data_IF_741855108061
#
_entry.id   IF_741855108061
#
_cell.length_a   1.000
_cell.length_b   1.000
_cell.length_c   1.000
_cell.angle_alpha   90.00
_cell.angle_beta   90.00
_cell.angle_gamma   90.00
#
_symmetry.space_group_name_H-M   'P 1'
#
loop_
_entity.id
_entity.type
_entity.pdbx_description
1 polymer ?
#
# COMPACT_ATOMS: atom_id res chain seq x y z
N UNK A 1 28.85 -40.75 -0.01
CA UNK A 1 28.01 -39.80 0.78
C UNK A 1 27.37 -38.89 0.09
N UNK A 2 26.03 -38.85 -0.46
CA UNK A 2 25.60 -37.83 -1.17
C UNK A 2 25.36 -36.73 -0.08
N UNK A 3 26.14 -35.52 -0.86
CA UNK A 3 25.34 -34.32 0.35
C UNK A 3 24.24 -34.20 -0.30
N UNK A 4 23.17 -33.89 0.60
CA UNK A 4 21.85 -33.46 0.45
C UNK A 4 22.01 -32.06 0.03
N UNK A 5 21.54 -31.51 -0.98
CA UNK A 5 21.59 -29.77 -0.86
C UNK A 5 20.36 -29.82 -0.27
N UNK A 6 20.24 -29.04 0.96
CA UNK A 6 18.97 -28.42 1.75
C UNK A 6 19.09 -27.43 0.76
N UNK A 7 18.14 -27.67 -0.43
CA UNK A 7 16.96 -26.26 -0.35
C UNK A 7 16.32 -25.38 0.91
N UNK A 8 16.93 -24.59 0.95
CA UNK A 8 16.33 -23.74 2.09
C UNK A 8 14.80 -23.95 1.55
N UNK A 9 13.88 -24.49 2.59
CA UNK A 9 12.23 -24.08 2.66
C UNK A 9 11.95 -23.09 2.81
N UNK A 10 12.30 -22.05 1.72
CA UNK A 10 11.23 -21.09 1.72
C UNK A 10 9.81 -20.86 1.67
N UNK A 11 10.08 -19.93 3.25
CA UNK A 11 8.36 -19.96 3.29
C UNK A 11 7.58 -19.79 1.96
N UNK A 12 5.99 -20.54 2.52
CA UNK A 12 5.18 -20.48 0.89
C UNK A 12 5.02 -18.93 1.24
N UNK A 13 3.99 -18.77 -0.65
CA UNK A 13 2.89 -17.85 -0.54
C UNK A 13 2.93 -16.64 0.41
N UNK A 14 1.74 -17.77 1.41
CA UNK A 14 1.65 -16.74 2.74
C UNK A 14 2.36 -17.02 4.41
N UNK A 15 3.66 -16.63 4.16
CA UNK A 15 4.49 -17.08 4.72
C UNK A 15 4.62 -15.43 5.60
N UNK A 16 5.23 -15.31 6.83
CA UNK A 16 4.71 -13.82 6.91
C UNK A 16 5.90 -12.89 6.61
N UNK A 17 7.29 -13.17 5.89
CA UNK A 17 7.91 -12.75 5.30
C UNK A 17 7.49 -11.98 3.56
N UNK A 18 6.91 -12.78 3.20
CA UNK A 18 6.00 -12.75 2.17
C UNK A 18 5.43 -11.98 1.82
N UNK A 19 4.34 -11.93 2.91
CA UNK A 19 3.18 -11.38 2.78
C UNK A 19 3.73 -9.47 3.56
N UNK A 20 4.70 -9.41 4.13
CA UNK A 20 5.36 -7.64 4.47
C UNK A 20 6.30 -7.58 3.28
N UNK A 21 6.92 -8.20 2.56
CA UNK A 21 7.64 -8.47 1.40
C UNK A 21 6.41 -7.41 0.34
N UNK A 22 5.25 -8.27 -0.21
CA UNK A 22 3.92 -8.26 -1.56
C UNK A 22 4.03 -6.51 -0.92
N UNK A 23 3.04 -6.61 0.52
CA UNK A 23 2.75 -5.77 1.10
C UNK A 23 3.64 -4.23 0.91
N UNK A 24 4.64 -3.97 1.30
CA UNK A 24 5.60 -2.98 0.69
C UNK A 24 5.74 -2.66 -0.72
N UNK A 25 5.92 -3.82 -1.22
CA UNK A 25 5.76 -3.42 -3.18
C UNK A 25 4.85 -2.90 -3.39
N UNK A 26 3.38 -3.39 -3.06
CA UNK A 26 1.90 -2.80 -2.99
C UNK A 26 1.64 -1.31 -2.84
N UNK A 27 2.66 -0.64 -1.63
CA UNK A 27 2.05 0.29 -1.39
C UNK A 27 3.42 0.95 -1.70
N UNK A 28 4.71 1.10 -2.25
CA UNK A 28 5.67 2.04 -3.10
C UNK A 28 4.83 1.77 -3.90
N UNK A 29 4.28 1.18 -5.48
CA UNK A 29 4.28 1.07 -6.45
C UNK A 29 2.73 1.39 -6.65
N UNK A 30 2.15 1.59 -5.90
CA UNK A 30 0.67 2.40 -5.44
C UNK A 30 1.46 4.17 -5.29
N UNK A 31 1.66 4.51 -3.92
CA UNK A 31 2.01 6.06 -4.18
C UNK A 31 2.94 6.33 -5.22
N UNK A 32 4.14 5.76 -6.01
CA UNK A 32 4.97 6.17 -7.07
C UNK A 32 4.13 6.50 -8.03
N UNK A 33 2.97 5.59 -8.67
CA UNK A 33 1.72 5.50 -9.54
C UNK A 33 0.93 7.42 -9.33
N UNK A 34 0.67 7.54 -8.14
CA UNK A 34 -0.07 8.65 -8.33
C UNK A 34 0.97 9.62 -8.15
N UNK A 35 2.17 9.59 -7.73
CA UNK A 35 3.10 10.53 -7.49
C UNK A 35 3.21 11.51 -9.12
N UNK A 36 3.78 9.98 -10.07
CA UNK A 36 3.97 10.38 -11.20
C UNK A 36 2.91 10.74 -12.34
N UNK A 37 1.57 10.62 -11.74
CA UNK A 37 0.78 11.94 -12.12
C UNK A 37 0.22 13.28 -11.74
N UNK A 38 0.56 13.12 -10.49
CA UNK A 38 0.71 14.43 -9.88
C UNK A 38 1.72 15.60 -9.89
N UNK A 39 2.78 15.56 -10.16
CA UNK A 39 4.24 15.99 -10.56
C UNK A 39 5.36 15.31 -12.00
N UNK A 40 5.47 16.14 -13.24
CA UNK A 40 6.15 15.58 -14.00
C UNK A 40 7.75 15.55 -13.80
N UNK A 41 8.26 15.76 -12.19
CA UNK A 41 9.01 15.01 -11.41
C UNK A 41 8.44 13.93 -10.70
N UNK A 42 9.08 12.54 -10.55
CA UNK A 42 8.73 11.82 -10.22
C UNK A 42 9.57 12.31 -8.31
N UNK A 43 8.35 11.94 -7.58
CA UNK A 43 9.22 11.93 -6.25
C UNK A 43 10.23 10.86 -5.95
N UNK A 44 11.39 11.51 -5.02
CA UNK A 44 12.44 10.92 -4.45
C UNK A 44 11.95 9.84 -3.84
N UNK A 45 10.76 9.08 -4.00
CA UNK A 45 10.56 8.08 -3.77
C UNK A 45 11.91 6.53 -4.30
N UNK A 46 13.63 7.07 -4.07
CA UNK A 46 14.92 6.35 -3.96
C UNK A 46 14.67 4.72 -3.98
N UNK A 47 13.50 4.52 -3.70
CA UNK A 47 13.03 2.82 -3.82
C UNK A 47 13.12 2.34 -5.23
N UNK A 48 14.29 1.46 -5.52
CA UNK A 48 14.12 0.59 -6.62
C UNK A 48 12.88 -0.08 -7.39
N UNK A 49 12.71 0.51 -8.21
CA UNK A 49 11.51 -0.69 -8.63
C UNK A 49 11.90 -1.66 -8.94
N UNK A 50 11.05 -2.70 -7.73
CA UNK A 50 11.54 -4.41 -7.38
C UNK A 50 10.75 -4.99 -8.57
N UNK A 51 11.08 -5.82 -9.08
CA UNK A 51 10.33 -6.59 -10.11
C UNK A 51 9.64 -7.64 -9.35
N UNK A 52 8.39 -6.81 -9.84
CA UNK A 52 7.02 -8.01 -9.22
C UNK A 52 6.78 -8.91 -10.21
N UNK A 53 6.41 -9.84 -9.33
CA UNK A 53 5.59 -11.26 -10.33
C UNK A 53 4.31 -10.82 -11.34
N UNK A 54 4.12 -11.63 -11.63
CA UNK A 54 2.86 -11.65 -12.36
C UNK A 54 1.14 -11.58 -11.82
N UNK A 55 1.43 -12.34 -10.44
CA UNK A 55 0.24 -12.53 -9.22
C UNK A 55 0.37 -10.66 -8.72
N UNK A 56 1.25 -10.22 -8.14
CA UNK A 56 1.78 -9.00 -7.58
C UNK A 56 1.52 -7.71 -8.29
N UNK A 57 1.71 -7.68 -9.83
CA UNK A 57 1.17 -6.84 -10.98
C UNK A 57 -0.59 -6.86 -10.79
N UNK A 58 -1.20 -7.91 -11.15
CA UNK A 58 -2.48 -7.98 -11.26
C UNK A 58 -2.83 -7.46 -9.77
N UNK A 59 -2.54 -7.22 -8.61
CA UNK A 59 -3.13 -6.70 -7.35
C UNK A 59 -2.57 -5.20 -7.49
N UNK A 60 -1.58 -4.94 -7.86
CA UNK A 60 -1.11 -3.59 -8.08
C UNK A 60 -2.29 -2.90 -8.96
N UNK A 61 -2.31 -3.88 -10.36
CA UNK A 61 -3.65 -2.88 -11.10
C UNK A 61 -4.90 -2.83 -10.56
N UNK A 62 -5.35 -3.90 -9.69
CA UNK A 62 -6.68 -3.69 -8.87
C UNK A 62 -6.82 -2.66 -7.98
N UNK A 63 -5.42 -2.32 -7.18
CA UNK A 63 -5.25 -1.43 -6.18
C UNK A 63 -5.65 0.00 -6.92
N UNK A 64 -4.90 -0.26 -8.26
CA UNK A 64 -4.81 1.23 -8.93
C UNK A 64 -6.51 1.85 -9.45
N UNK A 65 -7.02 0.65 -9.80
CA UNK A 65 -8.34 1.08 -10.46
C UNK A 65 -9.34 1.47 -9.30
N UNK A 66 -9.20 0.96 -7.36
CA UNK A 66 -9.77 1.34 -6.77
C UNK A 66 -9.42 2.40 -6.31
N UNK A 67 -8.40 2.47 -6.22
CA UNK A 67 -7.89 4.17 -6.18
C UNK A 67 -7.99 4.99 -6.74
N UNK A 68 -8.09 4.78 -8.20
CA UNK A 68 -8.89 5.82 -9.02
C UNK A 68 -10.32 6.17 -8.95
N UNK A 69 -11.47 5.42 -8.57
CA UNK A 69 -12.45 5.34 -8.23
C UNK A 69 -12.23 6.26 -6.62
N UNK A 70 -11.98 5.77 -5.96
CA UNK A 70 -11.95 6.56 -4.53
C UNK A 70 -11.09 7.91 -4.98
N UNK A 71 -10.41 8.39 -5.86
CA UNK A 71 -9.91 9.76 -5.82
C UNK A 71 -10.88 10.73 -6.42
N UNK A 72 -12.25 9.85 -7.53
CA UNK A 72 -13.16 10.39 -7.95
C UNK A 72 -14.23 11.00 -7.12
N UNK A 73 -14.32 10.55 -5.45
CA UNK A 73 -15.14 10.71 -4.47
C UNK A 73 -14.87 12.15 -4.05
N UNK A 74 -15.90 12.80 -4.42
CA UNK A 74 -15.05 14.35 -3.72
C UNK A 74 -15.68 14.63 -2.12
N UNK A 75 -16.64 13.54 -1.67
CA UNK A 75 -16.89 13.85 0.01
C UNK A 75 -15.29 13.29 0.43
N UNK A 76 -14.62 12.52 0.36
CA UNK A 76 -13.78 11.36 0.25
C UNK A 76 -12.25 12.46 -0.13
N UNK A 77 -12.47 13.27 -0.83
CA UNK A 77 -11.16 14.05 -1.31
C UNK A 77 -11.29 15.18 0.01
N UNK A 78 -13.07 15.66 0.19
CA UNK A 78 -12.85 16.85 0.79
C UNK A 78 -12.60 16.51 2.46
N UNK A 79 -12.60 15.09 3.32
CA UNK A 79 -12.19 15.12 4.28
C UNK A 79 -11.13 14.80 4.77
N UNK A 80 -10.38 14.24 3.72
CA UNK A 80 -8.92 14.15 3.65
C UNK A 80 -7.77 15.70 3.46
N UNK A 81 -8.79 16.62 2.50
CA UNK A 81 -8.06 17.93 2.66
C UNK A 81 -8.26 18.67 4.14
N UNK A 82 -9.44 18.40 4.50
CA UNK A 82 -9.51 19.01 6.13
C UNK A 82 -8.90 17.68 7.18
N UNK A 83 -8.51 16.95 6.97
CA UNK A 83 -7.10 16.34 7.74
C UNK A 83 -6.13 16.95 8.23
N UNK A 84 -5.74 18.09 9.30
CA UNK A 84 -4.50 18.48 9.68
C UNK A 84 -3.13 17.71 9.43
N UNK A 85 -2.01 17.94 9.07
CA UNK A 85 -0.68 17.33 8.89
C UNK A 85 -0.14 17.66 9.78
N UNK A 86 -0.27 18.33 10.54
CA UNK A 86 1.04 18.66 12.24
C UNK A 86 1.78 17.35 12.26
N UNK A 87 0.41 16.18 12.65
CA UNK A 87 1.09 15.19 12.72
C UNK A 87 0.39 13.80 11.94
N UNK A 88 1.12 13.41 11.37
CA UNK A 88 0.96 12.74 9.67
C UNK A 88 0.93 10.80 10.34
N UNK A 89 1.74 11.03 11.42
CA UNK A 89 2.34 10.02 11.98
C UNK A 89 1.03 9.29 13.04
N UNK A 90 0.37 9.87 13.78
CA UNK A 90 -0.39 10.00 14.83
C UNK A 90 -1.72 10.33 14.19
N UNK A 91 -2.08 10.85 13.35
CA UNK A 91 -3.10 10.98 12.36
C UNK A 91 -3.68 9.28 11.74
N UNK A 92 -2.72 9.12 10.93
CA UNK A 92 -2.56 7.49 10.20
C UNK A 92 -2.99 6.33 11.25
N UNK A 93 -2.26 6.29 12.77
CA UNK A 93 -2.35 5.47 13.62
C UNK A 93 -4.22 5.23 14.61
N UNK A 94 -4.24 7.13 14.16
CA UNK A 94 -5.57 6.85 14.84
C UNK A 94 -6.69 6.17 13.86
N UNK A 95 -6.72 6.20 13.04
CA UNK A 95 -7.61 6.48 11.59
C UNK A 95 -7.41 4.64 11.56
N UNK A 96 -6.12 4.17 11.37
CA UNK A 96 -5.98 2.78 11.18
C UNK A 96 -6.77 2.09 12.69
N UNK A 97 -6.71 2.08 13.90
CA UNK A 97 -6.73 1.97 15.17
C UNK A 97 -8.77 1.83 14.52
N UNK A 98 -9.23 3.05 14.61
CA UNK A 98 -10.55 2.93 14.67
C UNK A 98 -11.18 2.26 13.47
N UNK A 99 -10.44 2.16 12.07
CA UNK A 99 -11.04 1.49 11.35
C UNK A 99 -11.12 0.25 11.31
N UNK A 100 -10.24 -0.47 12.62
CA UNK A 100 -10.32 -2.50 13.26
C UNK A 100 -11.20 -2.16 14.56
N UNK A 101 -11.50 -0.83 15.04
CA UNK A 101 -11.74 -1.14 16.08
C UNK A 101 -12.89 -2.16 17.00
N UNK A 102 -13.83 -2.46 15.44
CA UNK A 102 -15.57 -3.39 16.08
C UNK A 102 -14.47 -4.52 15.54
N UNK A 103 -12.91 -5.06 15.16
CA UNK A 103 -13.04 -6.36 15.20
C UNK A 103 -12.99 -7.16 14.08
N UNK A 104 -13.99 -6.70 13.24
CA UNK A 104 -14.05 -7.02 11.98
C UNK A 104 -12.80 -6.77 10.82
N UNK A 105 -11.87 -7.61 10.26
CA UNK A 105 -11.17 -7.88 9.50
C UNK A 105 -11.43 -8.21 8.31
N UNK A 106 -11.35 -7.30 7.47
CA UNK A 106 -12.04 -7.52 6.16
C UNK A 106 -11.17 -7.30 4.41
N UNK A 107 -11.05 -7.33 3.76
CA UNK A 107 -9.61 -6.81 2.37
C UNK A 107 -10.37 -5.51 2.04
N UNK A 108 -11.64 -4.96 2.38
CA UNK A 108 -11.80 -3.42 1.89
C UNK A 108 -11.18 -2.23 2.48
N UNK A 109 -11.52 -2.97 4.05
CA UNK A 109 -10.57 -1.99 5.35
C UNK A 109 -9.04 -1.99 4.48
N UNK A 110 -8.54 -2.82 4.56
CA UNK A 110 -7.11 -3.00 3.98
C UNK A 110 -6.73 -2.08 2.84
N UNK A 111 -7.57 -2.17 2.05
CA UNK A 111 -7.32 -1.20 0.56
C UNK A 111 -7.12 0.18 1.25
N UNK A 112 -8.58 0.82 1.98
CA UNK A 112 -8.64 1.91 1.93
C UNK A 112 -7.96 2.07 2.79
N UNK A 113 -6.97 1.71 3.73
CA UNK A 113 -6.12 2.38 4.73
C UNK A 113 -4.80 2.39 3.79
N UNK A 114 -4.60 1.48 2.95
CA UNK A 114 -3.22 1.69 1.49
C UNK A 114 -3.62 2.85 1.41
N UNK A 115 -5.03 3.39 0.46
CA UNK A 115 -5.02 4.29 -0.10
C UNK A 115 -4.87 5.61 0.93
N UNK A 116 -5.61 5.27 2.08
CA UNK A 116 -4.96 6.53 2.95
C UNK A 116 -4.02 6.72 3.09
N UNK A 117 -2.96 5.75 3.71
CA UNK A 117 -1.23 6.26 3.95
C UNK A 117 -0.93 6.86 2.42
N UNK A 118 -1.51 6.46 1.76
CA UNK A 118 -0.86 6.97 -0.25
C UNK A 118 -1.29 8.79 -0.25
N UNK A 119 -2.31 8.94 0.30
CA UNK A 119 -2.74 10.19 0.33
C UNK A 119 -2.22 11.10 1.38
N UNK A 120 -1.77 10.62 2.64
CA UNK A 120 -0.90 11.39 3.68
C UNK A 120 0.65 11.58 3.15
N UNK A 121 0.65 10.41 2.43
CA UNK A 121 2.63 11.03 1.79
C UNK A 121 2.64 11.70 0.84
N UNK A 122 1.26 12.15 -0.08
CA UNK A 122 1.53 12.74 -1.23
C UNK A 122 0.50 14.26 -0.90
N UNK A 123 0.54 14.17 -0.07
CA UNK A 123 -0.11 15.58 0.64
C UNK A 123 1.09 16.68 1.49
#
# INVERSE_FOLDING_TARGET
MDGSGEQPRGGGPTSSEQIMKTGALLLQGFIQDRAGRMRGEAPELALDPVPQDASTKKLSECLKRIGDELDSNMELQRMIAAVDTDSPREVFFRVAADMFSDGNFNWGRVVALFYFASKLVLK
#
